data_IF_605976224877
#
_entry.id   IF_605976224877
#
_cell.length_a   1.000
_cell.length_b   1.000
_cell.length_c   1.000
_cell.angle_alpha   90.00
_cell.angle_beta   90.00
_cell.angle_gamma   90.00
#
_symmetry.space_group_name_H-M   'P 1'
#
loop_
_entity.id
_entity.type
_entity.pdbx_description
1 polymer ?
#
# COMPACT_ATOMS: atom_id res chain seq x y z
N UNK A 1 29.60 25.59 -17.84
CA UNK A 1 29.61 25.71 -16.60
C UNK A 1 28.00 25.20 -16.65
N UNK A 2 27.79 23.90 -15.64
CA UNK A 2 27.00 23.40 -15.60
C UNK A 2 25.84 24.25 -14.44
N UNK A 3 24.49 24.26 -14.49
CA UNK A 3 23.72 24.80 -13.55
C UNK A 3 22.78 23.97 -13.27
N UNK A 4 23.18 23.27 -12.19
CA UNK A 4 22.30 22.14 -11.45
C UNK A 4 21.37 22.90 -10.17
N UNK A 5 20.44 23.39 -11.01
CA UNK A 5 19.24 23.65 -10.31
C UNK A 5 18.91 22.64 -9.31
N UNK A 6 18.30 22.69 -7.88
CA UNK A 6 17.97 22.07 -7.42
C UNK A 6 16.55 20.88 -7.74
N UNK A 7 16.57 19.84 -7.97
CA UNK A 7 15.21 18.79 -8.24
C UNK A 7 14.23 19.38 -7.24
N UNK A 8 13.28 20.14 -7.07
CA UNK A 8 12.31 19.84 -6.22
C UNK A 8 11.54 18.73 -7.00
N UNK A 9 11.30 17.76 -6.02
CA UNK A 9 10.62 16.21 -6.25
C UNK A 9 9.30 16.46 -5.74
N UNK A 10 8.67 17.07 -6.65
CA UNK A 10 6.72 16.99 -6.29
C UNK A 10 6.92 15.81 -6.13
N UNK A 11 6.07 15.45 -5.00
CA UNK A 11 5.19 13.96 -4.94
C UNK A 11 4.00 13.99 -5.92
N UNK A 12 3.88 14.08 -7.27
CA UNK A 12 3.36 13.37 -8.25
C UNK A 12 2.10 12.65 -7.19
N UNK A 13 2.19 12.12 -6.31
CA UNK A 13 1.19 10.87 -5.73
C UNK A 13 0.68 11.59 -4.67
N UNK A 14 0.91 12.92 -3.96
CA UNK A 14 0.26 13.35 -2.93
C UNK A 14 -1.20 13.97 -3.31
N UNK A 15 -1.03 14.68 -4.70
CA UNK A 15 -2.40 15.38 -5.05
C UNK A 15 -3.71 14.16 -4.95
N UNK A 16 -3.13 12.87 -5.67
CA UNK A 16 -4.11 12.09 -6.47
C UNK A 16 -4.30 11.04 -4.81
N UNK A 17 -3.47 10.77 -3.76
CA UNK A 17 -3.63 10.18 -2.35
C UNK A 17 -5.17 10.85 -1.83
N UNK A 18 -5.08 12.21 -1.84
CA UNK A 18 -6.46 13.19 -1.17
C UNK A 18 -7.42 12.49 -2.12
N UNK A 19 -7.33 12.72 -3.28
CA UNK A 19 -8.70 11.83 -4.51
C UNK A 19 -9.06 10.41 -3.95
N UNK A 20 -8.34 9.91 -3.83
CA UNK A 20 -8.53 8.16 -3.61
C UNK A 20 -9.61 7.45 -3.20
N UNK A 21 -10.48 7.03 -3.51
CA UNK A 21 -11.31 6.43 -3.07
C UNK A 21 -10.82 5.70 -1.59
N UNK A 22 -11.25 6.31 -0.26
CA UNK A 22 -11.19 5.34 1.04
C UNK A 22 -12.22 4.28 1.07
N UNK A 23 -11.63 3.01 1.94
CA UNK A 23 -12.31 1.89 2.23
C UNK A 23 -13.38 2.58 3.07
N UNK A 24 -14.97 1.98 3.10
CA UNK A 24 -15.48 2.23 4.09
C UNK A 24 -15.64 1.79 5.31
N UNK A 25 -14.95 0.21 5.01
CA UNK A 25 -14.55 -0.66 5.99
C UNK A 25 -12.88 -0.88 6.41
N UNK A 26 -12.51 -0.21 7.18
CA UNK A 26 -10.97 -0.68 7.61
C UNK A 26 -11.25 -1.79 8.51
N UNK A 27 -9.51 -2.70 8.36
CA UNK A 27 -10.40 -3.73 9.81
C UNK A 27 -9.09 -3.22 10.54
N UNK A 28 -8.61 -3.69 11.72
CA UNK A 28 -7.99 -3.07 12.75
C UNK A 28 -7.06 -3.95 12.44
N UNK A 29 -6.71 -4.78 12.13
CA UNK A 29 -5.32 -5.57 11.51
C UNK A 29 -5.54 -6.10 10.19
N UNK A 30 -4.59 -5.80 9.38
CA UNK A 30 -4.55 -6.59 7.85
C UNK A 30 -4.44 -7.82 7.87
N UNK A 31 -4.96 -8.54 7.41
CA UNK A 31 -5.05 -10.24 6.92
C UNK A 31 -4.24 -10.44 5.80
N UNK A 32 -3.49 -11.25 6.24
CA UNK A 32 -2.16 -11.64 4.89
C UNK A 32 -2.69 -12.50 3.38
N UNK A 33 -2.64 -12.53 2.56
CA UNK A 33 -2.66 -13.08 1.80
C UNK A 33 -1.92 -14.36 1.57
N UNK A 34 -2.88 -15.95 1.27
CA UNK A 34 -1.72 -16.57 0.78
C UNK A 34 -1.45 -16.50 -1.08
N UNK A 35 -0.72 -16.64 -1.78
CA UNK A 35 -0.44 -16.80 -3.39
C UNK A 35 -1.58 -17.14 -3.81
N UNK A 36 -2.52 -18.36 -3.68
CA UNK A 36 -3.73 -18.62 -4.36
C UNK A 36 -4.73 -18.08 -3.67
N UNK A 37 -5.01 -16.90 -2.57
CA UNK A 37 -6.17 -15.95 -2.31
C UNK A 37 -5.86 -14.69 -3.71
N UNK A 38 -4.24 -14.27 -3.36
CA UNK A 38 -4.25 -13.21 -4.54
C UNK A 38 -4.48 -14.07 -6.28
N UNK A 39 -4.59 -14.86 -6.53
CA UNK A 39 -4.25 -15.55 -7.69
C UNK A 39 -5.39 -15.69 -7.99
N UNK A 40 -6.83 -15.47 -7.06
CA UNK A 40 -8.25 -15.00 -6.70
C UNK A 40 -8.39 -13.84 -7.50
N UNK A 41 -7.89 -12.73 -6.85
CA UNK A 41 -7.79 -11.39 -7.13
C UNK A 41 -7.57 -10.92 -8.38
N UNK A 42 -8.21 -9.62 -8.71
CA UNK A 42 -7.81 -8.96 -9.69
C UNK A 42 -7.57 -7.56 -9.57
N UNK A 43 -6.01 -7.19 -9.59
CA UNK A 43 -5.77 -6.03 -9.08
C UNK A 43 -6.01 -4.91 -9.82
N UNK A 44 -6.50 -4.06 -10.26
CA UNK A 44 -7.21 -3.11 -11.19
C UNK A 44 -5.95 -2.02 -11.40
N UNK A 45 -4.59 -2.08 -10.78
CA UNK A 45 -4.10 -0.66 -11.24
C UNK A 45 -2.41 -2.01 -11.22
N UNK A 46 -1.63 -1.61 -12.52
CA UNK A 46 -0.38 -2.15 -11.86
C UNK A 46 0.59 -0.82 -11.50
N UNK A 47 0.13 0.26 -10.75
CA UNK A 47 1.01 1.01 -10.19
C UNK A 47 0.16 1.36 -8.76
N UNK A 48 1.38 1.07 -7.52
CA UNK A 48 0.31 1.78 -6.39
C UNK A 48 -0.88 2.82 -6.20
N UNK A 49 -1.66 3.10 -5.91
CA UNK A 49 -2.36 3.91 -5.55
C UNK A 49 -2.42 4.87 -4.06
N UNK A 50 -1.50 4.50 -3.57
CA UNK A 50 -0.86 4.85 -2.17
C UNK A 50 0.26 4.61 -1.73
N UNK A 51 1.03 5.25 -1.82
CA UNK A 51 2.50 4.36 -0.73
C UNK A 51 3.02 5.42 0.55
N UNK A 52 2.38 4.69 1.42
CA UNK A 52 3.09 4.85 3.23
C UNK A 52 4.29 4.51 3.10
N UNK A 53 5.38 5.60 3.44
CA UNK A 53 6.81 5.58 4.14
C UNK A 53 6.34 5.60 5.59
N UNK A 54 6.34 5.17 6.22
CA UNK A 54 6.26 5.02 8.01
C UNK A 54 7.36 5.05 8.18
N UNK A 55 8.70 5.62 8.07
CA UNK A 55 10.03 5.50 8.69
C UNK A 55 10.95 6.75 8.08
N UNK A 56 10.65 7.88 7.87
CA UNK A 56 11.93 8.73 7.83
C UNK A 56 12.96 8.90 9.21
N UNK A 57 12.60 7.98 10.12
CA UNK A 57 13.42 8.17 11.34
C UNK A 57 13.65 6.83 12.29
N UNK A 58 12.52 5.80 11.86
CA UNK A 58 12.51 4.54 12.74
C UNK A 58 13.07 3.18 12.00
N UNK A 59 14.27 2.82 12.77
CA UNK A 59 14.91 1.78 12.24
C UNK A 59 13.82 0.27 11.86
N UNK A 60 13.24 -0.18 10.89
CA UNK A 60 12.13 -1.09 10.47
C UNK A 60 12.59 -2.39 10.77
N UNK A 61 13.42 -2.75 11.49
CA UNK A 61 13.98 -4.22 13.02
C UNK A 61 13.03 -3.83 13.97
N UNK A 62 13.27 -2.67 14.18
CA UNK A 62 12.27 -2.73 15.20
C UNK A 62 10.96 -2.50 15.47
N UNK A 63 10.33 -2.11 14.11
CA UNK A 63 8.79 -2.02 13.87
C UNK A 63 8.44 -3.83 13.78
N UNK A 64 9.54 -4.64 13.15
CA UNK A 64 9.16 -5.57 12.65
C UNK A 64 9.17 -6.63 14.19
N UNK A 65 9.63 -6.32 14.68
CA UNK A 65 10.26 -7.11 15.91
C UNK A 65 8.79 -6.62 17.16
N UNK A 66 7.94 -5.30 16.80
CA UNK A 66 7.10 -5.37 17.91
C UNK A 66 5.88 -5.69 16.95
N UNK A 67 5.95 -6.73 15.70
CA UNK A 67 4.62 -7.24 15.27
C UNK A 67 4.04 -6.22 14.51
N UNK A 68 4.53 -5.23 14.22
CA UNK A 68 4.18 -4.15 12.89
C UNK A 68 4.36 -4.67 11.48
N UNK A 69 3.79 -4.50 10.85
CA UNK A 69 3.71 -4.30 9.73
C UNK A 69 4.62 -3.80 8.88
N UNK A 70 5.59 -3.83 8.23
CA UNK A 70 6.58 -3.17 7.79
C UNK A 70 6.38 -1.86 7.14
N UNK A 71 7.06 -0.50 7.50
CA UNK A 71 6.36 0.36 7.61
C UNK A 71 6.41 1.37 5.99
N UNK A 72 6.70 0.54 5.17
CA UNK A 72 6.44 0.73 3.76
C UNK A 72 5.67 -0.22 3.01
N UNK A 73 4.70 0.51 2.64
CA UNK A 73 3.28 -0.41 2.13
C UNK A 73 3.10 0.44 1.23
N UNK A 74 2.83 -0.52 -0.46
CA UNK A 74 2.25 -0.08 -1.82
C UNK A 74 0.79 -0.56 -1.65
N UNK A 75 0.17 0.25 -1.47
CA UNK A 75 -1.40 -0.07 -1.52
C UNK A 75 -2.16 0.17 -3.10
N UNK A 76 -3.26 -1.26 -3.44
CA UNK A 76 -3.76 -1.00 -4.65
C UNK A 76 -5.20 -1.53 -4.06
N UNK A 77 -6.44 -1.26 -5.45
CA UNK A 77 -6.93 -1.73 -5.41
C UNK A 77 -7.56 -3.18 -6.23
N UNK A 78 -8.45 -3.81 -5.19
CA UNK A 78 -8.23 -5.25 -6.32
C UNK A 78 -9.60 -5.51 -6.08
N UNK A 79 -10.24 -6.66 -7.21
CA UNK A 79 -11.46 -7.13 -6.90
C UNK A 79 -11.88 -8.83 -6.84
N UNK A 80 -12.33 -8.96 -5.80
CA UNK A 80 -12.95 -10.29 -5.93
C UNK A 80 -13.48 -11.08 -6.95
N UNK A 81 -13.50 -12.68 -7.04
CA UNK A 81 -14.35 -13.12 -8.08
C UNK A 81 -15.83 -12.82 -7.69
N UNK A 82 -16.09 -12.63 -6.89
CA UNK A 82 -17.58 -12.43 -6.20
C UNK A 82 -17.99 -10.95 -6.68
N UNK A 83 -17.08 -9.95 -7.03
CA UNK A 83 -17.07 -8.81 -7.59
C UNK A 83 -17.24 -7.52 -5.99
N UNK A 84 -16.24 -7.87 -5.63
CA UNK A 84 -15.94 -7.35 -4.06
C UNK A 84 -14.92 -6.64 -4.11
N UNK A 85 -15.25 -5.03 -4.17
CA UNK A 85 -13.79 -4.21 -4.00
C UNK A 85 -13.26 -4.12 -2.84
N UNK A 86 -11.64 -4.65 -2.96
CA UNK A 86 -10.57 -4.51 -1.32
C UNK A 86 -9.62 -3.56 -1.84
N UNK A 87 -9.18 -3.48 -0.26
CA UNK A 87 -8.08 -2.36 -0.37
C UNK A 87 -6.90 -3.39 0.21
N UNK A 88 -6.21 -3.53 -0.66
CA UNK A 88 -4.68 -4.55 -0.39
C UNK A 88 -3.51 -3.56 -0.17
N UNK A 89 -2.81 -4.12 0.22
CA UNK A 89 -1.28 -3.37 0.06
C UNK A 89 -0.10 -4.71 0.15
N UNK A 90 0.64 -4.60 -0.67
CA UNK A 90 2.64 -4.93 -0.66
C UNK A 90 3.09 -4.30 0.54
N UNK A 91 3.55 -5.50 1.54
CA UNK A 91 4.77 -5.20 2.24
C UNK A 91 5.82 -4.96 1.22
N UNK A 92 6.67 -3.55 1.39
CA UNK A 92 7.70 -4.03 0.50
C UNK A 92 9.11 -4.43 1.25
N UNK A 93 9.00 -4.60 2.14
CA UNK A 93 10.14 -5.40 3.20
C UNK A 93 10.23 -6.60 3.22
N UNK A 94 8.48 -7.39 3.74
CA UNK A 94 8.79 -8.84 3.43
C UNK A 94 8.03 -9.74 1.98
N UNK A 95 7.86 -8.38 0.95
CA UNK A 95 6.67 -9.01 -0.35
C UNK A 95 5.85 -9.71 0.27
N UNK A 96 5.36 -9.21 1.02
CA UNK A 96 3.74 -10.45 1.42
C UNK A 96 2.87 -9.29 1.36
N UNK A 97 1.62 -9.84 0.51
CA UNK A 97 0.47 -9.37 0.44
C UNK A 97 -0.84 -8.97 1.66
N UNK A 98 -1.68 -8.46 1.79
CA UNK A 98 -2.20 -8.07 3.15
C UNK A 98 -3.53 -7.49 2.31
N UNK A 99 -4.84 -7.75 3.04
CA UNK A 99 -6.06 -7.11 2.92
C UNK A 99 -6.34 -5.87 4.12
N UNK A 100 -6.49 -4.66 3.68
CA UNK A 100 -6.73 -3.97 4.83
C UNK A 100 -8.12 -3.36 4.83
N UNK A 101 -8.51 -3.54 3.91
CA UNK A 101 -10.20 -3.03 3.24
C UNK A 101 -10.66 -2.83 2.75
N UNK A 102 -12.32 -2.79 2.78
CA UNK A 102 -13.46 -3.11 1.90
C UNK A 102 -13.79 -2.11 1.28
N UNK A 103 -14.49 -1.87 0.11
CA UNK A 103 -15.09 -1.07 -0.29
C UNK A 103 -16.89 -0.97 -0.55
N UNK A 104 -17.62 -0.76 0.07
CA UNK A 104 -19.46 -0.98 -0.31
C UNK A 104 -19.62 -0.10 -1.51
#
# INVERSE_FOLDING_TARGET
MENGGPIAYEPVYGEQVSSAPRPTRLLKEPLPLTIEELGKLNILSNTPIERLEDAWWEDAEEHRMRGGIGSRRDYYFAVSREGQCLWIFQDLITDEYFVHGYFD
#
